data_IF_643968700489
#
_entry.id   IF_643968700489
#
_cell.length_a   1.000
_cell.length_b   1.000
_cell.length_c   1.000
_cell.angle_alpha   90.00
_cell.angle_beta   90.00
_cell.angle_gamma   90.00
#
_symmetry.space_group_name_H-M   'P 1'
#
loop_
_entity.id
_entity.type
_entity.pdbx_description
1 polymer ?
#
# COMPACT_ATOMS: atom_id res chain seq x y z
N UNK A 1 -14.45 -11.04 -8.07
CA UNK A 1 -14.79 -10.55 -6.93
C UNK A 1 -15.69 -10.23 -5.68
N UNK A 2 -16.99 -10.77 -5.89
CA UNK A 2 -18.56 -10.81 -5.07
C UNK A 2 -17.82 -11.53 -3.23
N UNK A 3 -17.49 -12.92 -3.79
CA UNK A 3 -17.17 -13.71 -3.10
C UNK A 3 -16.23 -13.09 -1.78
N UNK A 4 -14.78 -12.16 -2.26
CA UNK A 4 -14.43 -11.31 -1.40
C UNK A 4 -15.09 -10.58 -0.58
N UNK A 5 -16.31 -9.97 -1.31
CA UNK A 5 -17.00 -9.01 -0.54
C UNK A 5 -17.63 -9.12 0.96
N UNK A 6 -18.26 -10.61 0.18
CA UNK A 6 -19.26 -11.30 0.98
C UNK A 6 -18.27 -11.94 2.29
N UNK A 7 -16.94 -11.98 2.07
CA UNK A 7 -15.78 -12.53 3.27
C UNK A 7 -15.18 -11.06 3.81
N UNK A 8 -15.64 -9.95 3.55
CA UNK A 8 -15.19 -9.20 3.97
C UNK A 8 -13.58 -8.66 4.20
N UNK A 9 -13.35 -9.63 3.11
CA UNK A 9 -11.62 -9.24 2.35
C UNK A 9 -11.31 -8.12 1.59
N UNK A 10 -12.73 -7.94 0.73
CA UNK A 10 -12.50 -6.51 -0.17
C UNK A 10 -12.63 -5.44 0.11
N UNK A 11 -11.88 -4.11 0.41
CA UNK A 11 -12.08 -3.00 0.64
C UNK A 11 -13.16 -2.46 1.74
N UNK A 12 -13.31 -3.34 2.41
CA UNK A 12 -14.18 -2.96 3.80
C UNK A 12 -14.31 -2.37 4.70
N UNK A 13 -13.24 -1.43 4.69
CA UNK A 13 -13.09 -0.11 6.16
C UNK A 13 -13.40 1.10 5.33
N UNK A 14 -13.85 1.16 3.87
CA UNK A 14 -14.14 2.26 3.11
C UNK A 14 -14.94 3.04 4.05
N UNK A 15 -14.75 4.37 4.02
CA UNK A 15 -15.81 5.42 4.89
C UNK A 15 -16.68 6.06 3.52
N UNK A 16 -18.45 5.87 3.99
CA UNK A 16 -18.92 6.05 2.61
C UNK A 16 -19.03 7.77 2.77
N UNK A 17 -18.99 8.28 1.37
CA UNK A 17 -18.95 10.14 1.76
C UNK A 17 -19.85 10.36 0.81
N UNK A 18 -21.18 11.04 0.97
CA UNK A 18 -22.16 11.60 0.33
C UNK A 18 -22.69 13.12 0.89
N UNK A 19 -23.59 13.76 -0.13
CA UNK A 19 -24.30 15.12 0.28
C UNK A 19 -22.97 15.99 0.21
N UNK A 20 -23.27 16.80 1.28
CA UNK A 20 -22.01 17.64 1.43
C UNK A 20 -20.57 17.62 1.36
N UNK A 21 -20.30 16.35 1.91
CA UNK A 21 -19.17 15.52 2.16
C UNK A 21 -18.83 15.78 0.38
N UNK A 22 -19.32 15.08 -0.11
CA UNK A 22 -19.09 15.15 -1.86
C UNK A 22 -18.58 16.63 -2.71
N UNK A 23 -19.22 17.86 -2.53
CA UNK A 23 -18.91 19.15 -2.28
C UNK A 23 -17.62 18.85 -1.76
N UNK A 24 -17.20 18.93 -0.61
CA UNK A 24 -16.37 19.20 0.09
C UNK A 24 -14.98 18.77 -0.46
N UNK A 25 -15.43 17.82 -0.56
CA UNK A 25 -14.10 16.34 -1.24
C UNK A 25 -13.85 17.27 -2.95
N UNK A 26 -14.98 17.48 -4.06
CA UNK A 26 -14.65 17.87 -4.96
C UNK A 26 -13.65 19.33 -5.20
N UNK A 27 -14.02 20.12 -4.13
CA UNK A 27 -13.45 21.55 -4.34
C UNK A 27 -11.66 21.20 -3.88
N UNK A 28 -11.96 20.33 -2.61
CA UNK A 28 -10.35 19.63 -2.90
C UNK A 28 -9.22 19.08 -4.07
N UNK A 29 -10.24 18.52 -5.02
CA UNK A 29 -9.77 17.53 -5.91
C UNK A 29 -9.63 19.37 -7.20
N UNK A 30 -10.46 19.87 -7.15
CA UNK A 30 -10.31 20.90 -7.89
C UNK A 30 -9.41 22.16 -7.33
N UNK A 31 -8.60 22.37 -6.31
CA UNK A 31 -7.57 23.18 -5.44
C UNK A 31 -6.51 22.49 -5.89
N UNK A 32 -6.48 20.71 -5.90
CA UNK A 32 -5.44 19.90 -6.36
C UNK A 32 -5.08 20.30 -7.69
N UNK A 33 -5.80 20.85 -8.17
CA UNK A 33 -5.94 20.52 -10.42
C UNK A 33 -6.31 19.47 -10.70
N UNK A 34 -7.13 19.21 -9.98
CA UNK A 34 -8.04 17.56 -10.88
C UNK A 34 -9.15 17.94 -11.03
N UNK A 35 -9.90 17.65 -12.11
CA UNK A 35 -11.51 17.90 -12.34
C UNK A 35 -12.05 17.09 -11.02
N UNK A 36 -13.56 17.54 -10.55
CA UNK A 36 -14.50 17.04 -9.71
C UNK A 36 -15.16 15.83 -10.25
N UNK A 37 -15.31 15.13 -9.44
CA UNK A 37 -16.46 14.01 -9.67
C UNK A 37 -17.28 14.23 -9.73
N UNK A 38 -17.99 13.68 -10.78
CA UNK A 38 -20.13 13.46 -11.17
C UNK A 38 -20.54 12.88 -9.83
N UNK A 39 -20.10 11.86 -9.12
CA UNK A 39 -20.64 10.82 -8.37
C UNK A 39 -21.51 11.65 -7.29
N UNK A 40 -22.69 10.94 -7.10
CA UNK A 40 -22.85 11.48 -5.94
C UNK A 40 -23.01 10.75 -4.47
N UNK A 41 -22.43 9.77 -5.02
CA UNK A 41 -22.07 9.38 -3.27
C UNK A 41 -20.88 8.40 -3.72
N UNK A 42 -19.70 7.59 -2.81
CA UNK A 42 -18.23 6.91 -3.31
C UNK A 42 -17.62 6.42 -1.78
N UNK A 43 -16.69 5.89 -1.64
CA UNK A 43 -16.40 5.79 -0.56
C UNK A 43 -14.56 6.20 -0.70
N UNK A 44 -14.17 6.56 0.58
CA UNK A 44 -12.53 6.89 0.40
C UNK A 44 -11.92 5.69 1.74
N UNK A 45 -10.68 6.00 1.66
CA UNK A 45 -9.63 4.94 2.68
C UNK A 45 -9.19 6.02 3.32
N UNK A 46 -8.01 5.60 4.22
CA UNK A 46 -7.33 6.64 4.98
C UNK A 46 -6.49 7.72 4.68
N UNK A 47 -5.91 7.57 3.44
CA UNK A 47 -5.50 9.09 2.52
C UNK A 47 -6.64 10.21 2.12
N UNK A 48 -7.88 9.29 1.58
CA UNK A 48 -8.86 9.87 1.14
C UNK A 48 -8.88 9.60 -0.60
N UNK A 49 -8.47 8.51 -1.06
CA UNK A 49 -8.36 7.82 -2.17
C UNK A 49 -9.39 7.07 -2.16
N UNK A 50 -10.65 7.21 -3.38
CA UNK A 50 -11.76 6.62 -3.92
C UNK A 50 -11.34 5.51 -4.71
N UNK A 51 -11.65 4.10 -4.49
CA UNK A 51 -11.86 3.31 -5.95
C UNK A 51 -12.89 3.61 -6.98
N UNK A 52 -14.14 4.41 -6.47
CA UNK A 52 -14.91 4.34 -7.12
C UNK A 52 -14.97 5.94 -8.04
N UNK A 53 -13.94 6.40 -7.55
CA UNK A 53 -13.58 8.33 -8.38
C UNK A 53 -12.35 7.98 -8.77
N UNK A 54 -10.91 6.95 -9.30
CA UNK A 54 -10.21 6.20 -9.62
C UNK A 54 -10.83 5.85 -10.82
N UNK A 55 -12.00 4.71 -10.62
CA UNK A 55 -12.71 4.11 -11.97
C UNK A 55 -13.55 5.09 -12.92
N UNK A 56 -13.89 5.80 -12.49
CA UNK A 56 -14.52 7.04 -13.27
C UNK A 56 -13.31 8.16 -13.76
N UNK A 57 -12.52 8.15 -13.53
CA UNK A 57 -11.16 8.71 -13.91
C UNK A 57 -10.06 8.06 -14.75
N UNK A 58 -10.68 6.74 -14.59
CA UNK A 58 -9.61 5.64 -15.48
C UNK A 58 -8.20 6.03 -14.69
N UNK A 59 -8.03 6.24 -13.55
CA UNK A 59 -6.73 6.64 -13.01
C UNK A 59 -6.88 6.18 -11.72
N UNK A 60 -5.56 5.39 -11.62
CA UNK A 60 -5.77 4.75 -10.10
C UNK A 60 -4.76 5.61 -9.14
N UNK A 61 -3.98 6.33 -9.71
CA UNK A 61 -3.33 7.70 -8.90
C UNK A 61 -3.75 8.77 -8.88
N UNK A 62 -4.81 9.03 -9.26
CA UNK A 62 -5.73 10.27 -9.56
C UNK A 62 -5.55 11.72 -8.26
N UNK A 63 -4.76 11.12 -7.32
CA UNK A 63 -4.51 12.32 -6.32
C UNK A 63 -3.16 12.60 -6.06
N UNK A 64 -2.44 11.98 -7.07
CA UNK A 64 -0.93 12.73 -7.44
C UNK A 64 -0.78 12.76 -8.60
N UNK A 65 0.01 14.34 -8.63
CA UNK A 65 0.58 15.21 -9.33
C UNK A 65 1.49 15.05 -10.56
N UNK A 66 1.45 13.68 -11.14
CA UNK A 66 2.82 12.94 -11.46
C UNK A 66 3.26 12.08 -10.72
N UNK A 67 4.85 11.78 -10.66
CA UNK A 67 4.50 10.43 -9.57
C UNK A 67 5.52 10.84 -8.33
N UNK A 68 5.96 12.40 -8.31
CA UNK A 68 7.01 12.35 -7.10
C UNK A 68 5.66 13.36 -6.14
N UNK A 69 4.19 13.95 -6.97
CA UNK A 69 3.75 15.14 -5.95
C UNK A 69 2.69 13.90 -5.48
N UNK A 70 2.58 12.99 -4.59
CA UNK A 70 1.62 12.55 -4.06
C UNK A 70 0.33 13.54 -3.23
N UNK A 71 -0.81 13.23 -3.21
CA UNK A 71 -1.80 14.27 -2.40
C UNK A 71 -2.38 13.45 -1.22
N UNK A 72 -2.97 14.28 -0.25
CA UNK A 72 -3.96 13.33 0.80
C UNK A 72 -4.98 14.45 0.82
N UNK A 73 -5.89 13.64 1.13
CA UNK A 73 -7.73 14.59 1.11
C UNK A 73 -8.34 14.01 2.99
N UNK A 74 -8.15 14.67 4.19
CA UNK A 74 -9.06 14.31 4.93
C UNK A 74 -10.56 15.29 5.50
N UNK A 75 -11.64 14.63 5.11
CA UNK A 75 -12.85 15.20 4.92
C UNK A 75 -13.46 14.79 6.02
N UNK A 76 -12.93 13.50 7.17
CA UNK A 76 -13.59 13.09 8.43
C UNK A 76 -12.43 12.70 8.93
N UNK A 77 -12.79 12.54 10.64
CA UNK A 77 -11.79 11.70 11.75
C UNK A 77 -12.08 10.55 11.65
N UNK A 78 -12.65 9.92 11.06
CA UNK A 78 -12.99 9.02 10.73
C UNK A 78 -11.80 8.02 9.77
N UNK A 79 -11.33 8.92 9.41
CA UNK A 79 -10.27 8.45 8.32
C UNK A 79 -8.81 7.54 9.53
N UNK A 80 -8.93 8.27 10.67
CA UNK A 80 -8.29 7.97 11.62
C UNK A 80 -8.10 6.76 11.74
N UNK A 81 -6.44 5.63 11.34
CA UNK A 81 -6.19 4.28 11.06
C UNK A 81 -6.93 3.84 10.33
N UNK A 82 -7.80 4.27 9.50
CA UNK A 82 -7.75 3.41 8.78
C UNK A 82 -7.30 2.85 7.45
N UNK A 83 -7.23 1.46 6.41
CA UNK A 83 -6.42 1.07 5.60
C UNK A 83 -6.27 2.15 4.77
N UNK A 84 -4.92 2.18 4.04
CA UNK A 84 -4.69 2.97 2.95
C UNK A 84 -4.78 1.88 2.04
N UNK A 85 -6.13 1.97 0.74
CA UNK A 85 -5.85 0.57 0.03
C UNK A 85 -4.75 0.82 -1.34
N UNK A 86 -4.67 1.96 -1.62
CA UNK A 86 -3.93 1.97 -2.78
C UNK A 86 -2.46 2.71 -2.86
N UNK A 87 -1.55 2.71 -1.81
CA UNK A 87 -0.44 3.50 -1.23
C UNK A 87 0.56 3.77 -2.25
N UNK A 88 0.92 4.92 -2.68
CA UNK A 88 2.29 5.06 -3.66
C UNK A 88 3.08 4.89 -2.86
N UNK A 89 3.62 4.79 -1.68
CA UNK A 89 4.66 4.73 -1.20
C UNK A 89 4.41 3.60 -0.30
N UNK A 90 5.48 2.50 0.33
CA UNK A 90 5.02 2.03 1.51
C UNK A 90 4.70 2.31 3.30
N UNK A 91 5.83 4.04 3.16
CA UNK A 91 5.01 4.69 4.58
C UNK A 91 4.02 5.61 4.39
N UNK A 92 3.19 5.78 3.43
CA UNK A 92 1.48 6.36 2.92
C UNK A 92 1.03 5.92 4.46
N UNK A 93 0.90 5.56 4.89
CA UNK A 93 0.47 4.47 6.07
C UNK A 93 0.42 5.27 7.24
N UNK A 94 2.38 5.57 7.45
CA UNK A 94 2.96 5.49 8.59
C UNK A 94 2.64 7.51 8.54
N UNK A 95 2.95 8.21 7.85
CA UNK A 95 2.40 9.28 7.29
C UNK A 95 1.35 9.63 7.98
N UNK A 96 0.11 8.92 7.50
CA UNK A 96 -1.24 9.43 7.67
C UNK A 96 -1.50 8.85 9.24
N UNK A 97 -1.04 8.26 10.19
CA UNK A 97 -0.75 7.52 11.47
C UNK A 97 0.09 8.80 12.02
N UNK A 98 1.06 9.31 11.74
CA UNK A 98 1.55 10.63 11.90
C UNK A 98 0.69 11.88 11.95
N UNK A 99 0.21 12.29 11.06
CA UNK A 99 -1.09 13.16 11.03
C UNK A 99 -1.61 13.41 11.95
N UNK A 100 -2.38 12.12 12.34
CA UNK A 100 -3.70 11.91 13.28
C UNK A 100 -3.18 11.72 14.31
N UNK A 101 -1.96 11.50 14.89
CA UNK A 101 -1.72 11.27 15.99
C UNK A 101 -1.17 12.52 16.54
N UNK A 102 -0.27 13.46 15.99
CA UNK A 102 -0.22 15.10 15.89
C UNK A 102 -1.43 15.75 15.80
N UNK A 103 -1.88 16.06 15.22
CA UNK A 103 -3.28 17.00 15.20
C UNK A 103 -5.06 16.13 15.11
N UNK A 104 -5.21 15.29 15.86
CA UNK A 104 -6.37 14.29 16.17
C UNK A 104 -7.37 15.48 16.58
N UNK A 105 -7.83 16.34 17.31
CA UNK A 105 -8.69 17.37 17.86
C UNK A 105 -8.81 18.23 16.99
N UNK A 106 -7.94 18.54 16.25
CA UNK A 106 -8.09 20.09 15.91
C UNK A 106 -8.28 19.33 14.23
N UNK A 107 -8.01 18.34 13.39
CA UNK A 107 -8.76 17.59 12.20
C UNK A 107 -9.74 17.05 12.75
N UNK A 108 -10.46 16.37 14.12
CA UNK A 108 -12.09 16.87 14.59
C UNK A 108 -12.61 17.78 14.32
N UNK A 109 -11.72 18.76 14.80
CA UNK A 109 -12.85 20.24 14.80
C UNK A 109 -12.53 21.23 13.24
N UNK A 110 -11.54 20.77 12.22
CA UNK A 110 -11.89 21.14 11.25
C UNK A 110 -12.44 20.83 9.90
N UNK A 111 -12.84 19.43 10.42
CA UNK A 111 -13.83 18.39 9.01
C UNK A 111 -15.19 18.85 9.84
N UNK A 112 -15.25 19.21 10.61
CA UNK A 112 -16.88 19.52 10.87
C UNK A 112 -17.57 20.69 9.47
N UNK A 113 -16.79 21.26 9.38
CA UNK A 113 -17.29 22.28 8.20
C UNK A 113 -16.36 22.50 7.28
N UNK A 114 -15.13 22.19 7.26
CA UNK A 114 -14.56 21.75 5.82
C UNK A 114 -13.49 20.45 5.65
N UNK A 115 -11.99 20.73 5.18
CA UNK A 115 -11.63 19.66 4.39
C UNK A 115 -10.23 20.01 4.39
N UNK A 116 -9.35 18.96 4.65
CA UNK A 116 -7.86 19.39 4.83
C UNK A 116 -7.16 18.83 3.54
N UNK A 117 -6.73 19.66 2.84
CA UNK A 117 -5.52 18.78 1.87
C UNK A 117 -4.12 18.68 2.15
N UNK A 118 -3.68 17.21 2.37
CA UNK A 118 -2.57 17.45 2.49
C UNK A 118 -1.38 17.37 1.21
N UNK A 119 -0.53 17.69 1.51
CA UNK A 119 0.93 17.67 0.54
C UNK A 119 2.06 17.07 1.25
N UNK A 120 2.46 16.13 0.60
CA UNK A 120 3.38 15.15 0.58
C UNK A 120 4.88 15.61 -0.29
N UNK A 121 5.52 16.85 0.54
CA UNK A 121 6.40 17.47 -0.33
C UNK A 121 8.06 16.66 -0.16
N UNK A 122 8.47 16.02 -0.63
CA UNK A 122 9.39 15.53 -1.10
C UNK A 122 10.84 16.34 -1.83
N UNK A 123 10.60 17.94 -1.78
CA UNK A 123 11.77 18.54 -2.49
C UNK A 123 11.90 18.21 -3.94
N UNK A 124 10.96 17.61 -4.51
CA UNK A 124 10.97 16.85 -5.93
C UNK A 124 10.44 17.44 -7.25
N UNK A 125 10.58 18.23 -7.56
CA UNK A 125 9.35 19.22 -8.11
C UNK A 125 8.85 17.92 -9.54
N UNK A 126 9.99 17.03 -9.74
CA UNK A 126 9.55 15.89 -10.83
C UNK A 126 11.02 14.92 -11.20
N UNK A 127 10.53 13.49 -11.29
CA UNK A 127 11.60 12.74 -11.68
C UNK A 127 11.79 13.08 -13.48
N UNK A 128 13.37 12.76 -13.27
CA UNK A 128 13.65 12.98 -15.07
C UNK A 128 14.46 11.47 -15.47
N UNK A 129 15.24 10.71 -14.13
CA UNK A 129 15.71 9.37 -14.28
C UNK A 129 15.29 8.80 -13.14
N UNK A 130 15.26 7.31 -13.17
CA UNK A 130 14.57 5.87 -12.65
C UNK A 130 15.51 6.47 -11.34
N UNK A 131 16.73 6.80 -10.98
CA UNK A 131 17.49 6.94 -9.53
C UNK A 131 17.23 7.90 -9.12
N UNK A 132 16.10 8.82 -9.90
CA UNK A 132 16.32 10.31 -8.78
C UNK A 132 15.03 9.82 -7.54
N UNK A 133 14.83 8.67 -7.35
CA UNK A 133 14.27 7.73 -6.05
C UNK A 133 15.11 7.60 -5.32
N UNK A 134 16.09 7.71 -5.47
CA UNK A 134 17.09 7.97 -4.01
C UNK A 134 17.66 9.52 -3.53
N UNK A 135 17.09 10.57 -4.44
CA UNK A 135 16.58 11.60 -3.84
C UNK A 135 15.62 11.71 -2.33
N UNK A 136 14.93 10.81 -2.33
CA UNK A 136 13.77 10.54 -1.67
C UNK A 136 14.76 10.59 0.38
N UNK A 137 14.71 11.55 1.18
CA UNK A 137 14.94 11.49 2.26
C UNK A 137 13.95 11.76 3.72
N UNK A 138 14.26 13.35 3.61
CA UNK A 138 12.58 13.74 4.19
C UNK A 138 11.31 14.12 3.67
N UNK A 139 10.05 13.82 3.66
CA UNK A 139 8.82 14.33 3.51
C UNK A 139 8.71 15.17 4.29
N UNK A 140 8.42 16.01 3.72
CA UNK A 140 7.84 17.44 4.57
C UNK A 140 5.75 17.49 3.93
N UNK A 141 5.32 17.54 5.22
CA UNK A 141 3.79 17.04 5.36
C UNK A 141 3.15 18.62 5.50
N UNK A 142 2.65 19.21 4.52
CA UNK A 142 2.33 20.66 4.35
C UNK A 142 0.54 20.18 4.39
N UNK A 143 -0.08 20.96 5.18
CA UNK A 143 -1.48 20.99 5.54
C UNK A 143 -2.55 22.37 4.25
N UNK A 144 -3.06 22.38 3.67
CA UNK A 144 -4.02 23.58 3.21
C UNK A 144 -5.54 22.89 3.70
N UNK A 145 -5.85 24.86 4.22
CA UNK A 145 -8.07 24.25 4.79
C UNK A 145 -8.39 24.56 3.41
N UNK A 146 -9.60 24.05 3.51
CA UNK A 146 -10.19 24.65 2.40
C UNK A 146 -11.02 25.73 2.82
N UNK A 147 -11.34 26.83 1.52
CA UNK A 147 -12.11 28.00 2.14
C UNK A 147 -11.29 29.09 2.70
N UNK A 148 -9.81 28.87 2.07
CA UNK A 148 -8.75 29.73 3.51
C UNK A 148 -9.16 30.23 4.69
N UNK A 149 -9.85 29.08 5.84
CA UNK A 149 -10.00 29.33 6.80
C UNK A 149 -9.08 30.43 7.41
N UNK A 150 -7.90 29.86 7.53
CA UNK A 150 -7.23 31.31 7.99
C UNK A 150 -6.82 32.38 8.03
N UNK A 151 -7.92 32.96 6.32
CA UNK A 151 -7.51 34.07 6.02
C UNK A 151 -8.96 34.64 6.33
N UNK A 152 -10.27 33.55 6.61
CA UNK A 152 -11.67 34.25 7.00
C UNK A 152 -11.50 34.38 9.05
N UNK A 153 -10.23 33.27 9.56
CA UNK A 153 -10.31 34.08 10.86
C UNK A 153 -9.40 35.27 10.78
N UNK A 154 -8.64 35.36 10.43
CA UNK A 154 -7.75 36.64 10.53
C UNK A 154 -8.69 37.76 10.34
N UNK A 155 -9.67 38.19 9.36
CA UNK A 155 -10.60 38.74 8.82
C UNK A 155 -11.69 38.92 9.65
N UNK A 156 -11.99 37.99 10.21
CA UNK A 156 -13.02 37.84 11.70
C UNK A 156 -12.98 38.58 12.79
N UNK A 157 -10.55 38.32 12.76
CA UNK A 157 -9.79 39.21 14.04
C UNK A 157 -9.87 40.66 13.68
N UNK A 158 -9.82 40.92 12.81
CA UNK A 158 -9.47 42.52 12.31
C UNK A 158 -11.21 43.03 12.50
N UNK A 159 -12.07 42.42 12.47
CA UNK A 159 -13.54 43.05 12.22
C UNK A 159 -13.60 42.90 13.85
N UNK A 160 -13.64 42.42 14.76
CA UNK A 160 -13.69 42.26 16.08
C UNK A 160 -12.76 43.60 16.47
N UNK A 161 -11.23 43.39 16.31
CA UNK A 161 -10.62 44.53 17.30
C UNK A 161 -10.68 45.68 16.30
N UNK A 162 -11.64 46.16 15.08
CA UNK A 162 -12.21 47.74 14.54
C UNK A 162 -13.52 47.56 15.58
N UNK A 163 -14.20 46.79 15.79
CA UNK A 163 -15.24 46.82 16.47
C UNK A 163 -15.51 47.45 18.30
N UNK A 164 -14.22 46.97 18.76
CA UNK A 164 -14.07 46.84 20.22
C UNK A 164 -12.90 48.27 20.21
N UNK A 165 -12.76 49.17 18.92
CA UNK A 165 -12.22 50.15 18.81
C UNK A 165 -12.73 51.78 18.53
N UNK A 166 -12.34 52.18 19.75
CA UNK A 166 -13.23 53.85 20.15
C UNK A 166 -15.13 53.41 20.19
N UNK A 167 -15.73 54.11 19.61
CA UNK A 167 -17.13 54.13 18.98
C UNK A 167 -17.69 53.44 17.91
N UNK A 168 -16.87 52.59 17.50
CA UNK A 168 -17.03 51.60 16.33
C UNK A 168 -18.34 50.15 16.79
N UNK A 169 -18.50 50.02 18.13
CA UNK A 169 -19.47 49.31 18.48
C UNK A 169 -20.90 49.38 17.87
N UNK A 170 -21.15 50.96 18.23
CA UNK A 170 -22.69 51.56 16.81
C UNK A 170 -22.46 51.55 15.54
N UNK A 171 -21.59 50.91 15.13
CA UNK A 171 -21.84 50.97 13.59
C UNK A 171 -22.26 50.51 12.86
N UNK A 172 -23.23 50.15 12.56
CA UNK A 172 -24.48 49.04 11.75
C UNK A 172 -24.15 48.16 10.98
N UNK A 173 -23.48 49.00 10.13
CA UNK A 173 -22.76 48.27 8.77
C UNK A 173 -21.33 47.30 9.47
N UNK A 174 -20.87 47.76 10.39
CA UNK A 174 -19.83 47.10 10.71
C UNK A 174 -19.82 45.86 11.78
N UNK A 175 -21.54 45.97 12.72
CA UNK A 175 -22.36 44.68 12.85
C UNK A 175 -22.96 44.02 11.97
N UNK A 176 -23.50 44.67 10.74
CA UNK A 176 -23.78 43.75 9.67
C UNK A 176 -23.09 43.01 9.01
N UNK A 177 -21.76 43.25 8.65
CA UNK A 177 -20.30 42.34 8.69
C UNK A 177 -20.09 41.53 9.04
N UNK A 178 -19.62 41.59 10.66
CA UNK A 178 -19.52 40.45 11.72
C UNK A 178 -20.33 39.55 11.47
N UNK A 179 -21.86 39.48 11.90
CA UNK A 179 -23.08 38.63 11.53
C UNK A 179 -23.15 37.90 10.45
N UNK A 180 -22.43 38.88 9.21
CA UNK A 180 -22.32 37.79 8.03
C UNK A 180 -21.51 36.99 7.36
N UNK A 181 -20.11 37.43 8.39
CA UNK A 181 -18.81 36.73 8.24
C UNK A 181 -19.56 35.60 9.23
N UNK A 182 -20.07 35.72 10.04
CA UNK A 182 -20.10 34.48 11.24
C UNK A 182 -21.56 33.67 10.49
N UNK A 183 -22.18 33.96 10.03
CA UNK A 183 -23.11 33.23 9.15
C UNK A 183 -22.96 32.48 8.62
N UNK A 184 -21.61 32.99 7.27
CA UNK A 184 -21.39 32.06 6.12
C UNK A 184 -20.40 30.94 6.91
N UNK A 185 -19.45 31.67 7.67
CA UNK A 185 -17.98 30.46 8.42
C UNK A 185 -18.12 30.34 9.75
N UNK A 186 -19.58 30.75 10.51
CA UNK A 186 -19.28 30.02 12.12
C UNK A 186 -18.16 31.18 12.90
N UNK A 187 -18.12 30.65 13.84
CA UNK A 187 -17.51 32.03 14.84
C UNK A 187 -15.96 31.00 14.88
N UNK A 188 -14.61 31.57 14.56
CA UNK A 188 -13.61 31.19 14.45
C UNK A 188 -12.83 31.83 15.10
N UNK A 189 -13.29 32.64 16.60
CA UNK A 189 -12.32 33.44 17.40
C UNK A 189 -11.97 32.60 18.18
N UNK A 190 -12.62 31.28 18.57
CA UNK A 190 -11.83 30.56 19.16
C UNK A 190 -11.25 29.29 18.85
N UNK A 191 -11.38 28.96 17.42
CA UNK A 191 -10.61 27.92 16.91
C UNK A 191 -8.99 28.00 16.31
N UNK A 192 -8.34 26.85 17.05
CA UNK A 192 -7.12 26.55 17.11
C UNK A 192 -6.77 26.05 15.30
N UNK A 193 -6.97 26.69 14.41
CA UNK A 193 -6.36 26.27 13.12
C UNK A 193 -5.13 25.66 12.72
N UNK A 194 -4.32 25.84 13.34
CA UNK A 194 -2.52 26.28 12.58
C UNK A 194 -2.42 24.72 13.02
N UNK A 195 -1.85 24.18 11.52
CA UNK A 195 -1.41 22.93 11.42
C UNK A 195 0.35 23.59 10.59
N UNK A 196 0.88 23.23 11.65
CA UNK A 196 2.21 23.70 11.36
C UNK A 196 2.81 22.49 10.73
N UNK A 197 3.40 22.47 9.55
CA UNK A 197 4.19 20.89 8.53
C UNK A 197 4.75 20.51 9.28
N UNK A 198 4.78 19.01 9.37
CA UNK A 198 5.17 17.32 9.75
C UNK A 198 6.81 17.37 9.10
N UNK A 199 7.28 16.58 9.50
CA UNK A 199 8.72 15.88 8.78
C UNK A 199 8.54 14.39 9.01
N UNK A 200 8.65 13.93 8.05
CA UNK A 200 8.58 11.85 7.83
C UNK A 200 9.95 12.18 7.64
N UNK A 201 10.60 11.06 7.91
CA UNK A 201 12.43 10.51 7.30
C UNK A 201 11.97 9.19 6.96
N UNK A 202 11.86 8.95 5.46
CA UNK A 202 12.20 8.02 4.90
C UNK A 202 13.38 7.12 4.97
N UNK A 203 12.80 5.65 5.42
CA UNK A 203 14.33 4.95 5.69
C UNK A 203 14.00 3.75 4.06
N UNK A 204 14.28 2.54 4.27
CA UNK A 204 13.73 1.86 3.09
C UNK A 204 12.48 1.64 2.90
N UNK A 205 12.30 1.81 1.70
CA UNK A 205 10.92 2.03 0.67
C UNK A 205 10.66 1.20 0.05
N UNK A 206 9.00 0.86 -0.25
CA UNK A 206 8.66 1.13 -2.10
C UNK A 206 7.89 1.97 -2.42
N UNK A 207 7.75 2.08 -3.81
CA UNK A 207 7.14 3.12 -4.70
C UNK A 207 6.74 2.73 -6.21
N UNK A 208 5.21 3.09 -6.11
CA UNK A 208 5.02 2.77 -7.46
C UNK A 208 5.36 3.52 -8.62
N UNK A 209 6.20 4.96 -8.08
CA UNK A 209 6.88 5.33 -9.48
C UNK A 209 7.90 4.26 -10.27
N UNK A 210 8.03 5.27 -11.34
CA UNK A 210 8.59 3.78 -12.64
C UNK A 210 8.12 2.36 -12.20
N UNK A 211 6.48 2.29 -12.51
CA UNK A 211 5.98 1.18 -12.70
C UNK A 211 6.31 0.27 -11.45
N UNK A 212 6.86 0.68 -10.37
CA UNK A 212 7.33 -0.06 -9.38
C UNK A 212 8.82 0.01 -8.64
N UNK A 213 9.42 0.35 -8.06
CA UNK A 213 10.77 0.48 -7.52
C UNK A 213 11.05 0.20 -5.57
N UNK A 214 12.12 -0.89 -4.97
CA UNK A 214 12.38 -0.90 -3.75
C UNK A 214 13.36 -0.06 -3.86
N UNK A 215 13.78 0.54 -2.81
CA UNK A 215 14.77 1.11 -2.23
C UNK A 215 15.14 0.62 -0.60
N UNK A 216 15.95 -0.13 -0.88
CA UNK A 216 17.00 -0.88 0.75
C UNK A 216 17.98 -0.07 0.94
N UNK A 217 17.59 1.00 1.94
CA UNK A 217 18.65 1.69 2.91
C UNK A 217 19.09 0.53 4.23
N UNK A 218 20.12 1.14 4.86
CA UNK A 218 20.48 0.59 5.85
C UNK A 218 21.03 -0.86 5.69
N UNK A 219 21.99 -1.27 4.49
CA UNK A 219 22.26 -2.34 4.33
C UNK A 219 23.92 -2.25 3.92
N UNK A 220 25.17 -3.38 3.83
CA UNK A 220 26.06 -2.67 3.68
C UNK A 220 26.30 -2.42 2.41
N UNK A 221 25.39 -2.30 1.35
CA UNK A 221 25.38 -0.93 -0.09
C UNK A 221 23.57 -1.07 -0.25
N UNK A 222 23.21 0.25 -0.41
CA UNK A 222 22.21 0.76 -0.98
C UNK A 222 21.77 -0.61 -2.28
N UNK A 223 20.63 -0.85 -2.25
CA UNK A 223 19.93 -1.86 -3.46
C UNK A 223 18.81 -1.39 -3.86
N UNK A 224 18.68 -1.24 -5.08
CA UNK A 224 17.66 -0.76 -5.77
C UNK A 224 16.78 -1.80 -6.65
N UNK A 225 15.88 -2.32 -6.66
CA UNK A 225 15.31 -3.72 -6.95
C UNK A 225 14.13 -2.54 -8.14
N UNK A 226 13.90 -3.08 -9.49
CA UNK A 226 13.11 -2.08 -10.28
C UNK A 226 12.44 -3.62 -10.74
N UNK A 227 10.76 -3.45 -10.43
CA UNK A 227 9.89 -4.11 -11.14
C UNK A 227 9.58 -4.20 -12.64
N UNK A 228 9.83 -3.25 -12.97
CA UNK A 228 9.60 -2.29 -14.61
C UNK A 228 11.16 -3.07 -15.13
N UNK A 229 11.01 -3.95 -16.18
CA UNK A 229 12.16 -3.63 -17.46
C UNK A 229 12.59 -2.45 -17.64
N UNK A 230 11.94 -1.51 -18.54
CA UNK A 230 12.33 -0.65 -18.94
C UNK A 230 13.11 0.57 -18.09
N UNK A 231 12.66 0.51 -17.35
CA UNK A 231 13.42 1.52 -15.96
C UNK A 231 14.77 0.70 -15.55
N UNK A 232 14.85 -0.31 -15.28
CA UNK A 232 15.89 -0.87 -14.99
C UNK A 232 16.87 -0.94 -15.91
N UNK A 233 16.54 -1.05 -17.32
CA UNK A 233 17.47 -0.60 -18.29
C UNK A 233 18.23 0.43 -18.52
N UNK A 234 17.27 1.51 -18.04
CA UNK A 234 17.75 2.69 -17.73
C UNK A 234 18.56 3.17 -17.00
N UNK A 235 18.03 3.25 -15.81
CA UNK A 235 18.83 2.89 -14.63
C UNK A 235 20.44 2.09 -14.63
N UNK A 236 20.71 1.02 -15.05
CA UNK A 236 21.93 0.69 -15.27
C UNK A 236 22.37 0.95 -16.17
N UNK A 237 22.68 1.93 -16.75
CA UNK A 237 23.65 3.12 -17.42
C UNK A 237 24.24 4.48 -16.15
N UNK A 238 23.40 3.88 -15.34
CA UNK A 238 24.03 5.24 -14.52
C UNK A 238 25.26 4.92 -13.65
N UNK A 239 26.33 5.49 -13.77
CA UNK A 239 27.55 5.35 -13.37
C UNK A 239 28.07 6.38 -12.06
N UNK A 240 27.20 7.47 -11.44
CA UNK A 240 27.16 8.21 -10.80
C UNK A 240 27.02 8.00 -9.45
N UNK A 241 25.76 7.06 -9.58
CA UNK A 241 25.24 6.55 -8.16
C UNK A 241 25.69 5.02 -7.39
N UNK A 242 26.68 4.96 -6.04
CA UNK A 242 27.31 3.49 -5.96
C UNK A 242 26.09 2.74 -5.21
N UNK A 243 25.40 2.14 -6.27
CA UNK A 243 24.17 1.63 -5.77
C UNK A 243 24.61 0.35 -6.46
N UNK A 244 23.71 -1.06 -6.04
CA UNK A 244 23.21 -2.37 -6.34
C UNK A 244 21.77 -1.77 -6.98
N UNK A 245 21.89 -2.44 -8.66
CA UNK A 245 20.40 -2.64 -9.05
C UNK A 245 20.43 -3.93 -9.36
N UNK A 246 19.33 -3.85 -9.35
CA UNK A 246 18.53 -5.26 -9.80
C UNK A 246 17.08 -5.28 -10.37
N UNK A 247 16.80 -5.58 -11.26
CA UNK A 247 15.28 -6.39 -11.92
C UNK A 247 14.88 -7.36 -11.12
N UNK A 248 13.73 -7.16 -10.48
CA UNK A 248 12.98 -8.24 -9.73
C UNK A 248 13.21 -9.81 -10.02
N UNK A 249 12.93 -9.84 -11.51
CA UNK A 249 13.27 -11.32 -12.10
C UNK A 249 14.47 -11.73 -11.99
N UNK A 250 15.32 -11.23 -11.46
CA UNK A 250 17.04 -11.70 -11.72
C UNK A 250 17.25 -12.75 -10.38
N UNK A 251 18.02 -14.03 -10.49
CA UNK A 251 17.83 -15.03 -9.36
C UNK A 251 19.22 -14.20 -8.46
N UNK A 252 19.83 -13.20 -9.10
CA UNK A 252 20.89 -12.72 -8.29
C UNK A 252 20.13 -12.05 -7.48
N UNK A 253 19.53 -11.31 -7.07
CA UNK A 253 18.78 -10.66 -6.62
C UNK A 253 18.90 -11.49 -5.00
N UNK A 254 17.96 -12.21 -5.43
CA UNK A 254 17.96 -13.31 -4.14
C UNK A 254 19.36 -13.86 -3.46
N UNK A 255 19.85 -14.49 -4.13
CA UNK A 255 21.44 -14.45 -4.06
C UNK A 255 22.40 -13.39 -2.88
N UNK A 256 22.25 -11.92 -3.61
CA UNK A 256 22.75 -11.02 -3.07
C UNK A 256 21.43 -10.77 -1.82
N UNK A 257 20.81 -10.82 -1.39
CA UNK A 257 19.56 -10.78 -0.58
C UNK A 257 19.60 -11.81 0.74
N UNK A 258 20.25 -12.80 0.77
CA UNK A 258 20.96 -13.71 1.37
C UNK A 258 22.18 -13.55 2.09
N UNK A 259 23.28 -13.29 0.70
CA UNK A 259 24.51 -12.48 1.30
C UNK A 259 24.73 -11.87 2.14
N UNK A 260 23.81 -10.59 2.23
CA UNK A 260 23.48 -9.38 3.13
C UNK A 260 22.57 -9.96 4.22
N UNK A 261 22.20 -11.00 4.51
CA UNK A 261 21.49 -11.42 5.77
C UNK A 261 19.93 -10.56 5.96
N UNK A 262 19.89 -10.45 4.51
CA UNK A 262 18.65 -9.52 4.72
C UNK A 262 17.01 -10.59 4.65
N UNK A 263 17.63 -11.71 4.12
CA UNK A 263 16.63 -13.03 3.85
C UNK A 263 17.49 -14.21 4.25
N UNK A 264 16.15 -15.37 4.54
CA UNK A 264 16.97 -16.45 5.14
C UNK A 264 15.83 -17.65 4.59
N UNK A 265 16.83 -19.11 4.58
CA UNK A 265 15.49 -20.30 4.67
C UNK A 265 16.31 -21.41 5.54
N UNK A 266 15.53 -21.89 5.82
CA UNK A 266 16.15 -23.48 6.38
C UNK A 266 15.23 -24.55 5.89
N UNK A 267 15.15 -25.17 5.47
CA UNK A 267 14.44 -26.47 3.95
C UNK A 267 13.99 -27.33 5.13
N UNK A 268 14.67 -27.47 5.79
CA UNK A 268 14.07 -28.68 7.70
C UNK A 268 13.28 -28.29 8.21
N UNK A 269 13.13 -26.87 8.65
CA UNK A 269 12.34 -25.91 9.26
C UNK A 269 10.91 -25.76 8.58
N UNK A 270 11.37 -25.79 7.39
CA UNK A 270 10.34 -24.73 6.84
C UNK A 270 9.09 -25.82 5.92
N UNK A 271 9.35 -27.13 5.69
CA UNK A 271 8.47 -27.75 5.30
C UNK A 271 7.67 -28.19 6.64
N UNK A 272 7.97 -27.84 7.70
CA UNK A 272 7.13 -28.28 8.58
C UNK A 272 6.05 -27.16 8.80
N UNK A 273 5.74 -26.45 8.28
CA UNK A 273 4.91 -25.20 8.51
C UNK A 273 3.88 -25.09 7.67
N UNK A 274 3.18 -23.97 8.54
CA UNK A 274 1.76 -23.65 7.32
C UNK A 274 1.98 -23.08 6.07
N UNK A 275 3.10 -21.66 6.24
CA UNK A 275 3.74 -21.14 4.66
C UNK A 275 3.89 -21.96 3.80
N UNK A 276 4.98 -23.36 4.40
CA UNK A 276 5.06 -24.70 2.80
C UNK A 276 3.57 -25.34 2.45
N UNK A 277 2.78 -25.50 3.68
CA UNK A 277 1.75 -26.76 3.25
C UNK A 277 1.24 -25.26 2.26
N UNK A 278 1.15 -24.41 2.04
CA UNK A 278 -0.03 -23.22 2.01
C UNK A 278 0.73 -23.30 0.01
N UNK A 279 2.02 -22.98 0.05
CA UNK A 279 2.88 -22.51 -1.21
C UNK A 279 2.97 -24.04 -2.00
N UNK A 280 2.69 -25.21 -1.48
CA UNK A 280 2.78 -26.24 -1.96
C UNK A 280 1.27 -26.44 -2.28
N UNK A 281 0.13 -26.33 -1.72
CA UNK A 281 -1.01 -26.43 -2.47
C UNK A 281 -1.43 -25.28 -3.30
N UNK A 282 -1.13 -24.30 -3.32
CA UNK A 282 -1.23 -23.01 -4.34
C UNK A 282 -0.49 -24.17 -5.59
N UNK A 283 0.65 -24.53 -5.78
CA UNK A 283 1.13 -25.05 -7.03
C UNK A 283 1.18 -26.41 -7.10
N UNK A 284 0.17 -27.19 -6.11
CA UNK A 284 -0.49 -28.65 -6.99
C UNK A 284 -1.92 -27.81 -7.60
N UNK A 285 -2.63 -27.04 -7.00
CA UNK A 285 -4.15 -26.23 -7.79
C UNK A 285 -3.24 -26.00 -9.14
N UNK A 286 -2.69 -25.20 -9.09
CA UNK A 286 -2.44 -24.40 -10.71
C UNK A 286 -2.02 -25.66 -11.58
N UNK A 287 -1.27 -27.39 -11.25
CA UNK A 287 -1.18 -28.14 -12.24
C UNK A 287 -2.17 -29.17 -12.08
N UNK A 288 -3.65 -29.26 -11.19
CA UNK A 288 -4.84 -29.57 -11.38
C UNK A 288 -5.54 -29.23 -12.83
N UNK A 289 -5.84 -30.92 -13.58
CA UNK A 289 -6.94 -30.47 -14.74
C UNK A 289 -8.08 -31.72 -14.48
N UNK A 290 -8.69 -31.11 -15.38
CA UNK A 290 -10.41 -32.27 -15.18
C UNK A 290 -10.35 -32.86 -13.65
N UNK A 291 -10.92 -31.81 -13.09
CA UNK A 291 -11.28 -32.63 -11.64
C UNK A 291 -12.66 -32.56 -11.45
N UNK A 292 -13.04 -33.78 -10.81
CA UNK A 292 -13.92 -34.66 -10.34
C UNK A 292 -14.63 -34.16 -9.06
N UNK A 293 -13.75 -33.76 -8.40
CA UNK A 293 -14.04 -32.57 -7.01
C UNK A 293 -13.88 -31.33 -7.45
N UNK A 294 -14.69 -30.48 -6.54
CA UNK A 294 -13.82 -29.40 -6.33
C UNK A 294 -12.44 -28.95 -5.76
N UNK A 295 -11.63 -28.06 -6.34
CA UNK A 295 -10.53 -27.75 -6.20
C UNK A 295 -10.40 -27.50 -4.07
N UNK A 296 -11.17 -26.86 -4.03
CA UNK A 296 -11.30 -26.47 -2.10
C UNK A 296 -10.96 -27.99 -1.45
N UNK A 297 -11.50 -28.94 -1.84
CA UNK A 297 -12.03 -29.81 -1.58
C UNK A 297 -10.58 -30.64 -1.50
N UNK A 298 -10.49 -31.11 -2.86
CA UNK A 298 -9.14 -31.48 -3.33
C UNK A 298 -7.76 -31.15 -2.14
N UNK A 299 -7.89 -29.71 -1.85
CA UNK A 299 -6.36 -28.98 -1.34
C UNK A 299 -6.83 -29.27 0.33
N UNK A 300 -7.77 -29.21 0.48
CA UNK A 300 -8.92 -29.45 2.26
C UNK A 300 -8.40 -30.76 2.65
N UNK A 301 -8.93 -31.87 1.64
CA UNK A 301 -8.99 -33.28 2.58
C UNK A 301 -7.42 -34.15 2.03
N UNK A 302 -7.18 -34.49 3.30
CA UNK A 302 -6.07 -35.65 2.76
C UNK A 302 -5.74 -36.76 2.11
N UNK A 303 -6.77 -37.37 1.51
CA UNK A 303 -7.46 -38.52 1.08
C UNK A 303 -7.35 -38.16 -0.19
N UNK A 304 -7.83 -37.06 -0.81
CA UNK A 304 -8.44 -36.70 -2.12
C UNK A 304 -7.08 -35.79 -2.25
N UNK A 305 -6.31 -34.99 -1.66
CA UNK A 305 -5.25 -34.43 -2.02
C UNK A 305 -3.98 -35.67 -2.22
N UNK A 306 -3.96 -36.59 -1.86
CA UNK A 306 -3.06 -37.81 -1.86
C UNK A 306 -3.58 -38.90 -3.64
N UNK A 307 -5.19 -38.40 -3.47
CA UNK A 307 -5.55 -39.81 -4.34
C UNK A 307 -5.24 -38.56 -5.95
N UNK A 308 -5.45 -37.54 -6.02
CA UNK A 308 -4.77 -36.45 -7.11
C UNK A 308 -3.66 -36.41 -7.75
N UNK A 309 -2.70 -36.39 -6.43
CA UNK A 309 -1.30 -36.18 -6.93
C UNK A 309 -0.67 -37.48 -7.01
N UNK A 310 -1.65 -38.51 -7.02
CA UNK A 310 -1.20 -40.15 -7.83
C UNK A 310 -1.75 -39.92 -9.11
N UNK A 311 -2.76 -38.84 -9.23
CA UNK A 311 -3.41 -38.70 -10.98
C UNK A 311 -2.41 -38.03 -11.89
N UNK A 312 -2.08 -36.64 -11.37
CA UNK A 312 -0.84 -36.36 -12.12
C UNK A 312 0.30 -36.66 -12.34
N UNK A 313 0.75 -36.31 -13.85
CA UNK A 313 2.20 -36.91 -14.44
C UNK A 313 2.98 -36.81 -12.88
N UNK A 314 4.44 -37.38 -13.52
CA UNK A 314 5.16 -37.95 -12.33
C UNK A 314 6.34 -36.60 -12.31
N UNK A 315 6.13 -36.05 -13.63
CA UNK A 315 7.10 -34.14 -13.46
C UNK A 315 6.42 -33.43 -12.72
N UNK A 316 4.78 -33.34 -12.94
CA UNK A 316 4.28 -32.40 -11.83
C UNK A 316 3.84 -33.03 -10.73
N UNK A 317 4.09 -34.46 -10.31
CA UNK A 317 4.32 -34.48 -8.76
C UNK A 317 5.99 -34.40 -8.28
N UNK A 318 6.55 -34.27 -8.82
CA UNK A 318 7.82 -34.25 -8.67
C UNK A 318 7.93 -32.48 -8.39
N UNK A 319 7.53 -31.94 -9.04
CA UNK A 319 7.12 -30.14 -8.62
C UNK A 319 6.49 -30.32 -7.62
N UNK A 320 5.58 -30.15 -6.96
CA UNK A 320 4.81 -30.48 -5.81
C UNK A 320 5.51 -30.96 -4.60
N UNK A 321 6.22 -31.65 -4.48
CA UNK A 321 6.93 -33.45 -3.87
C UNK A 321 8.30 -32.35 -3.48
N UNK A 322 8.59 -30.98 -4.38
CA UNK A 322 10.43 -31.32 -5.02
C UNK A 322 11.28 -31.07 -3.59
N UNK A 323 10.65 -30.57 -2.38
CA UNK A 323 11.25 -29.80 -1.73
C UNK A 323 11.27 -30.84 -0.03
N UNK A 324 10.64 -31.86 -0.16
CA UNK A 324 10.84 -33.44 0.57
C UNK A 324 11.47 -33.75 0.20
N UNK A 325 11.26 -34.16 -1.50
CA UNK A 325 12.13 -35.51 -2.37
C UNK A 325 13.62 -35.09 -2.11
N UNK A 326 14.14 -33.61 -1.99
CA UNK A 326 15.33 -33.54 -2.10
C UNK A 326 15.71 -33.90 -0.56
N UNK A 327 14.99 -33.11 0.54
CA UNK A 327 15.68 -33.50 1.89
C UNK A 327 16.01 -35.11 1.69
N UNK A 328 14.62 -35.69 1.86
CA UNK A 328 14.93 -37.24 1.69
C UNK A 328 15.96 -37.83 0.79
N UNK A 329 16.52 -37.38 -0.13
CA UNK A 329 17.38 -37.76 -0.97
C UNK A 329 18.82 -36.80 -0.52
N UNK A 330 18.76 -36.09 0.30
CA UNK A 330 19.92 -35.15 1.23
C UNK A 330 20.67 -36.13 2.37
N UNK A 331 19.37 -36.82 3.12
CA UNK A 331 19.46 -37.87 4.17
C UNK A 331 20.59 -38.76 3.42
N UNK A 332 20.81 -39.49 2.27
CA UNK A 332 20.90 -40.49 1.52
C UNK A 332 22.54 -40.09 1.05
N UNK A 333 22.42 -39.41 0.48
CA UNK A 333 23.65 -38.38 -0.24
C UNK A 333 23.72 -36.96 -0.43
N UNK A 334 24.91 -36.44 -0.36
CA UNK A 334 25.19 -34.68 -0.99
C UNK A 334 25.39 -35.01 -2.12
N UNK A 335 25.12 -35.94 -3.13
CA UNK A 335 25.71 -35.66 -4.44
C UNK A 335 24.56 -35.05 -4.86
N UNK A 336 23.22 -34.40 -4.50
CA UNK A 336 21.76 -33.39 -4.87
C UNK A 336 22.09 -32.48 -5.02
N UNK A 337 22.27 -31.72 -5.64
CA UNK A 337 22.21 -30.30 -5.59
C UNK A 337 20.60 -29.62 -5.76
N UNK A 338 20.42 -28.53 -4.77
CA UNK A 338 18.92 -28.03 -4.62
C UNK A 338 18.67 -27.33 -5.98
N UNK A 339 19.20 -26.85 -6.79
CA UNK A 339 18.81 -26.27 -8.50
C UNK A 339 18.53 -27.76 -9.17
N UNK A 340 18.54 -28.51 -9.24
CA UNK A 340 18.60 -29.62 -9.69
C UNK A 340 17.05 -30.39 -9.31
N UNK A 341 16.49 -30.02 -8.54
CA UNK A 341 15.36 -31.05 -7.66
C UNK A 341 14.31 -29.69 -7.31
N UNK A 342 14.47 -28.64 -6.77
CA UNK A 342 13.76 -28.02 -6.52
C UNK A 342 13.43 -26.45 -7.49
N UNK A 343 12.05 -26.26 -7.92
CA UNK A 343 11.93 -25.38 -9.24
C UNK A 343 12.26 -23.90 -8.69
N UNK A 344 13.18 -22.63 -8.89
CA UNK A 344 13.58 -21.54 -8.52
C UNK A 344 12.25 -20.89 -8.05
N UNK A 345 11.22 -20.85 -8.66
CA UNK A 345 10.23 -19.62 -8.22
C UNK A 345 9.58 -20.77 -6.96
N UNK A 346 9.53 -22.24 -6.66
CA UNK A 346 9.36 -22.46 -5.45
C UNK A 346 10.60 -22.31 -4.67
N UNK A 347 11.36 -22.34 -4.99
CA UNK A 347 12.61 -21.50 -3.72
C UNK A 347 12.40 -20.60 -3.24
N UNK A 348 12.91 -19.15 -3.87
CA UNK A 348 12.28 -18.11 -3.59
C UNK A 348 11.18 -17.88 -3.29
N UNK A 349 9.61 -18.56 -3.14
CA UNK A 349 8.95 -18.05 -2.09
C UNK A 349 8.85 -18.89 -0.94
N UNK A 350 9.75 -19.79 -1.06
CA UNK A 350 10.15 -20.34 0.60
C UNK A 350 10.92 -18.95 1.44
N UNK A 351 11.63 -18.22 1.27
CA UNK A 351 12.67 -17.02 1.82
C UNK A 351 11.59 -16.02 2.62
N UNK A 352 12.20 -15.75 3.86
CA UNK A 352 11.88 -14.87 4.80
C UNK A 352 12.53 -14.25 4.64
N UNK A 353 12.40 -13.12 5.68
CA UNK A 353 12.99 -11.55 5.78
C UNK A 353 13.86 -12.04 7.20
N UNK A 354 14.98 -12.13 7.27
CA UNK A 354 15.90 -12.31 8.76
C UNK A 354 15.69 -11.67 9.80
N UNK A 355 15.48 -12.34 10.91
CA UNK A 355 14.78 -12.29 12.39
C UNK A 355 15.74 -10.81 12.57
N UNK A 356 16.81 -10.66 12.24
CA UNK A 356 17.41 -9.33 12.91
C UNK A 356 16.82 -7.76 12.51
N UNK A 357 16.30 -8.20 11.51
CA UNK A 357 15.58 -6.96 10.75
C UNK A 357 14.68 -6.36 11.84
N UNK A 358 13.88 -4.94 11.35
CA UNK A 358 13.40 -4.09 11.77
C UNK A 358 12.13 -4.45 11.71
N UNK A 359 10.31 -4.40 12.26
CA UNK A 359 9.26 -5.01 12.17
C UNK A 359 8.99 -4.10 10.57
N UNK A 360 9.10 -2.84 10.48
CA UNK A 360 8.87 -1.96 8.76
C UNK A 360 9.49 -2.68 7.76
N UNK A 361 11.61 -3.29 7.84
CA UNK A 361 12.10 -3.84 7.09
C UNK A 361 11.43 -5.11 6.83
N UNK A 362 11.26 -6.01 7.71
CA UNK A 362 10.48 -7.34 7.55
C UNK A 362 9.12 -7.12 6.27
N UNK A 363 8.35 -5.92 6.98
CA UNK A 363 7.19 -5.74 6.15
C UNK A 363 7.59 -5.68 4.48
N UNK A 364 8.45 -5.19 4.52
CA UNK A 364 9.12 -4.39 3.06
C UNK A 364 9.51 -5.74 2.25
N UNK A 365 10.28 -6.50 2.46
CA UNK A 365 11.44 -7.46 2.26
C UNK A 365 9.94 -8.64 2.09
N UNK A 366 9.25 -9.06 3.25
CA UNK A 366 8.10 -9.80 2.72
C UNK A 366 7.17 -9.49 1.40
N UNK A 367 7.18 -8.21 0.98
CA UNK A 367 5.93 -7.30 -0.04
C UNK A 367 7.30 -8.18 -1.31
N UNK A 368 8.73 -7.77 -0.77
CA UNK A 368 9.45 -7.72 -2.54
C UNK A 368 9.38 -9.34 -2.44
N UNK A 369 9.68 -10.04 -1.34
CA UNK A 369 9.88 -11.58 -1.53
C UNK A 369 8.42 -12.13 -2.48
N UNK A 370 7.13 -11.99 -2.05
CA UNK A 370 6.12 -11.83 -2.83
C UNK A 370 6.08 -11.95 -4.21
N UNK A 371 6.87 -10.52 -4.43
CA UNK A 371 6.93 -9.81 -6.12
C UNK A 371 7.69 -10.43 -6.80
N UNK A 372 8.13 -10.84 -6.07
CA UNK A 372 9.49 -11.99 -7.10
C UNK A 372 9.03 -13.40 -7.25
N UNK A 373 8.46 -14.46 -6.02
CA UNK A 373 7.46 -15.45 -6.29
C UNK A 373 6.04 -15.34 -5.73
N UNK A 374 4.59 -14.97 -6.14
CA UNK A 374 3.41 -14.74 -5.51
C UNK A 374 3.11 -15.96 -5.10
N UNK A 375 3.20 -17.32 -4.71
CA UNK A 375 3.16 -18.49 -4.58
C UNK A 375 2.33 -18.41 -2.95
N UNK A 376 2.32 -17.88 -1.95
CA UNK A 376 1.74 -17.96 -0.86
C UNK A 376 0.49 -16.83 -1.16
N UNK A 377 -0.61 -17.39 -0.92
CA UNK A 377 -2.12 -16.72 -0.92
C UNK A 377 -2.51 -15.79 0.37
N UNK A 378 -1.67 -16.30 0.95
CA UNK A 378 -1.85 -15.78 2.33
C UNK A 378 -1.39 -14.16 2.57
N UNK A 379 0.33 -14.51 2.08
CA UNK A 379 1.02 -12.91 2.30
C UNK A 379 1.02 -12.39 0.85
N UNK A 380 0.19 -12.99 0.12
CA UNK A 380 0.07 -11.93 -1.48
C UNK A 380 -1.05 -11.28 -0.67
N UNK A 381 -2.27 -11.58 -0.39
CA UNK A 381 -3.40 -11.16 0.39
C UNK A 381 -2.80 -9.73 1.58
N UNK A 382 -1.58 -10.45 2.13
CA UNK A 382 -1.33 -9.08 3.02
C UNK A 382 -0.38 -7.81 2.84
N UNK A 383 0.43 -8.22 1.72
CA UNK A 383 1.88 -7.39 1.14
C UNK A 383 1.12 -7.02 0.12
N UNK A 384 0.61 -7.55 -1.02
CA UNK A 384 0.56 -7.14 -2.07
C UNK A 384 -0.93 -6.74 -2.45
N UNK A 385 -1.99 -6.47 -2.45
CA UNK A 385 -3.65 -6.50 -2.11
C UNK A 385 -3.94 -6.13 -3.45
N UNK A 386 -3.01 -5.22 -4.78
CA UNK A 386 -3.17 -5.06 -5.86
C UNK A 386 -3.01 -6.06 -6.69
N UNK A 387 -1.88 -6.74 -6.70
CA UNK A 387 -1.85 -8.18 -7.29
C UNK A 387 -2.39 -9.09 -7.02
N UNK A 388 -2.87 -9.34 -5.92
CA UNK A 388 -3.86 -10.57 -5.25
C UNK A 388 -4.83 -10.45 -5.77
N UNK A 389 -5.63 -9.18 -6.15
CA UNK A 389 -6.93 -8.90 -6.47
C UNK A 389 -6.78 -9.16 -8.19
N UNK A 390 -5.60 -9.09 -8.70
CA UNK A 390 -5.60 -9.22 -10.09
C UNK A 390 -5.63 -10.89 -10.46
N UNK A 391 -4.82 -11.83 -9.77
CA UNK A 391 -4.74 -12.75 -9.67
C UNK A 391 -5.97 -13.50 -9.32
N UNK A 392 -6.67 -12.94 -8.56
CA UNK A 392 -7.79 -13.98 -7.94
C UNK A 392 -9.27 -13.92 -8.73
N UNK A 393 -8.70 -12.84 -9.72
CA UNK A 393 -9.93 -12.74 -10.92
C UNK A 393 -9.93 -13.70 -11.98
N UNK A 394 -8.66 -14.83 -12.04
CA UNK A 394 -8.03 -15.75 -12.96
C UNK A 394 -8.24 -17.04 -12.52
N UNK A 395 -8.38 -17.31 -11.14
CA UNK A 395 -8.28 -18.33 -10.60
C UNK A 395 -9.68 -18.79 -10.90
N UNK A 396 -10.07 -20.27 -10.62
CA UNK A 396 -11.01 -21.25 -10.50
C UNK A 396 -11.67 -21.40 -8.96
N UNK A 397 -13.31 -21.04 -9.65
CA UNK A 397 -14.16 -20.40 -8.81
C UNK A 397 -14.27 -21.11 -7.48
N UNK A 398 -13.64 -23.14 -7.42
CA UNK A 398 -13.77 -23.00 -6.00
C UNK A 398 -12.20 -23.34 -5.56
N UNK A 399 -11.20 -22.79 -6.47
CA UNK A 399 -10.17 -22.68 -5.99
C UNK A 399 -9.80 -21.17 -5.28
N UNK A 400 -10.98 -20.59 -5.61
CA UNK A 400 -10.81 -19.44 -4.66
C UNK A 400 -11.64 -18.92 -3.31
N UNK A 401 -12.49 -20.09 -3.33
CA UNK A 401 -13.28 -20.55 -1.80
C UNK A 401 -12.24 -21.17 -1.04
N UNK A 402 -11.35 -21.71 -1.17
CA UNK A 402 -9.98 -22.65 -0.98
C UNK A 402 -8.94 -21.32 -0.51
N UNK A 403 -8.86 -20.25 -1.53
CA UNK A 403 -8.07 -18.98 -0.70
C UNK A 403 -8.91 -18.17 0.27
N UNK A 404 -10.51 -17.87 0.10
CA UNK A 404 -10.89 -17.28 1.26
C UNK A 404 -10.96 -17.72 2.53
N UNK A 405 -11.10 -19.43 2.26
CA UNK A 405 -11.15 -20.21 3.75
C UNK A 405 -9.55 -20.19 4.73
N UNK A 406 -8.88 -19.96 3.78
CA UNK A 406 -6.96 -19.80 4.09
C UNK A 406 -6.90 -18.55 4.63
N UNK A 407 -7.49 -17.33 4.46
CA UNK A 407 -6.98 -15.71 4.82
C UNK A 407 -8.07 -16.12 5.98
N UNK A 408 -9.45 -15.97 5.87
CA UNK A 408 -10.19 -16.01 7.27
C UNK A 408 -9.89 -16.87 8.44
N UNK A 409 -8.91 -17.88 7.86
CA UNK A 409 -8.36 -18.64 9.51
C UNK A 409 -7.05 -18.15 9.77
N UNK A 410 -6.54 -17.00 9.16
CA UNK A 410 -6.17 -16.42 9.98
C UNK A 410 -5.28 -14.75 9.97
N UNK A 411 -6.72 -14.40 9.88
CA UNK A 411 -7.14 -13.38 10.14
C UNK A 411 -7.84 -13.32 11.76
#
# INVERSE_FOLDING_TARGET
>A
MQKLKQANLYRSELIPVSGKLVERYNKCLVKLGFTATKLKKFSIDGVGWSPEVAEEKKDENYLCNGASNPHGIIISPLQNRKPVYSPYHSFDRDMMQLIFKSYSKKINDITRDSAIIIDFDQKIDTFYEPLDVLKYDEITINFHLMDNLYHQQREQFQLIEKFKTNHNFINEELQNQILESAKQYGDLRGRDLELPNLKFKSGSFYTKAFNGVYVLRDFIKTIVVFEDMESYKEAIKDTIHDVLIYHISQPELIEKLRDHIIIEVNLEDIVNTSKYDRIKKFEFAQLLTETQHPINDILSDSMLFKSYLNKIDIKSRKQVMSVELYLEKLERSNAFKLEDMVDEQMYFALHKPHSSLSVQHQDLIWRLLINVAPKDVLFLYWYNKDQFYKSYDTWDDSFRDWVIMTITKNI
#
